data_IF_883087891218
#
_entry.id   IF_883087891218
#
_cell.length_a   1.000
_cell.length_b   1.000
_cell.length_c   1.000
_cell.angle_alpha   90.00
_cell.angle_beta   90.00
_cell.angle_gamma   90.00
#
_symmetry.space_group_name_H-M   'P 1'
#
loop_
_entity.id
_entity.type
_entity.pdbx_description
1 polymer ?
#
# COMPACT_ATOMS: atom_id res chain seq x y z
N UNK A 1 -8.74 -37.78 1.67
CA UNK A 1 -8.42 -36.26 1.77
C UNK A 1 -10.05 -35.37 1.93
N UNK A 2 -10.64 -35.16 2.74
CA UNK A 2 -11.62 -33.95 2.70
C UNK A 2 -10.83 -32.88 2.26
N UNK A 3 -11.23 -32.14 0.89
CA UNK A 3 -10.68 -31.03 0.69
C UNK A 3 -11.48 -29.64 1.24
N UNK A 4 -10.81 -29.41 2.34
CA UNK A 4 -11.43 -28.12 2.85
C UNK A 4 -11.30 -27.18 1.92
N UNK A 5 -11.98 -26.71 1.40
CA UNK A 5 -11.69 -25.19 0.02
C UNK A 5 -11.94 -24.19 1.03
N UNK A 6 -10.62 -23.25 1.21
CA UNK A 6 -10.51 -22.25 1.58
C UNK A 6 -11.42 -21.31 0.49
N UNK A 7 -11.94 -20.03 0.92
CA UNK A 7 -12.66 -19.24 -0.01
C UNK A 7 -12.73 -17.52 0.48
N UNK A 8 -12.80 -16.64 -0.45
CA UNK A 8 -13.11 -15.31 0.03
C UNK A 8 -14.14 -15.24 0.21
N UNK A 9 -14.99 -14.62 0.89
CA UNK A 9 -16.38 -14.75 0.65
C UNK A 9 -17.15 -13.01 1.03
N UNK A 10 -17.60 -12.11 -0.40
CA UNK A 10 -18.12 -10.92 0.21
C UNK A 10 -19.65 -10.71 0.94
N UNK A 11 -19.94 -10.42 1.59
CA UNK A 11 -20.81 -10.27 2.47
C UNK A 11 -21.00 -8.49 1.92
N UNK A 12 -22.28 -8.27 1.61
CA UNK A 12 -22.65 -6.80 1.77
C UNK A 12 -23.14 -6.27 3.47
N UNK A 13 -22.77 -5.31 3.87
CA UNK A 13 -22.84 -4.94 4.95
C UNK A 13 -22.92 -3.68 4.96
N UNK A 14 -24.87 -2.87 5.18
CA UNK A 14 -24.22 -1.40 5.17
C UNK A 14 -24.68 -0.86 6.68
N UNK A 15 -24.03 -1.65 7.98
CA UNK A 15 -24.26 -0.94 9.18
C UNK A 15 -22.67 -0.27 9.88
N UNK A 16 -21.90 -1.12 9.07
CA UNK A 16 -20.42 -0.67 9.57
C UNK A 16 -19.34 -0.46 8.76
N UNK A 17 -19.68 0.30 7.84
CA UNK A 17 -18.76 0.27 6.87
C UNK A 17 -17.81 -0.96 5.86
N UNK A 18 -16.59 -0.80 5.76
CA UNK A 18 -15.99 -1.79 5.25
C UNK A 18 -14.87 -2.48 5.59
N UNK A 19 -14.85 -4.00 5.69
CA UNK A 19 -14.22 -4.51 6.91
C UNK A 19 -13.00 -5.94 6.23
N UNK A 20 -12.31 -6.16 6.54
CA UNK A 20 -11.58 -7.35 6.03
C UNK A 20 -10.45 -8.31 7.04
N UNK A 21 -10.59 -9.17 7.35
CA UNK A 21 -9.78 -9.72 8.24
C UNK A 21 -7.93 -9.58 7.36
N UNK A 22 -6.93 -9.54 7.92
CA UNK A 22 -5.70 -9.74 7.97
C UNK A 22 -4.95 -11.22 7.41
N UNK A 23 -5.35 -11.31 6.19
CA UNK A 23 -4.49 -12.70 6.03
C UNK A 23 -5.45 -13.92 5.98
N UNK A 24 -4.40 -15.01 5.95
CA UNK A 24 -5.57 -16.42 5.29
C UNK A 24 -5.36 -16.37 7.05
N UNK A 25 -6.44 -17.11 7.82
CA UNK A 25 -6.76 -18.15 9.29
C UNK A 25 -6.53 -19.49 8.99
N UNK A 26 -6.18 -20.31 9.23
CA UNK A 26 -5.93 -21.56 9.41
C UNK A 26 -6.95 -22.20 10.21
N UNK A 27 -7.80 -21.45 11.17
CA UNK A 27 -9.33 -21.71 11.98
C UNK A 27 -9.67 -21.36 11.40
N UNK A 28 -10.25 -20.61 10.01
CA UNK A 28 -11.51 -20.07 9.42
C UNK A 28 -11.20 -20.30 8.13
N UNK A 29 -11.57 -21.69 7.56
CA UNK A 29 -10.87 -21.13 5.71
C UNK A 29 -11.70 -20.41 5.07
N UNK A 30 -13.03 -19.66 5.79
CA UNK A 30 -13.66 -18.23 5.03
C UNK A 30 -13.22 -17.39 5.50
N UNK A 31 -12.48 -16.62 4.64
CA UNK A 31 -12.27 -15.15 4.75
C UNK A 31 -13.60 -13.93 4.58
N UNK A 32 -14.56 -13.72 5.49
CA UNK A 32 -15.52 -12.75 4.96
C UNK A 32 -14.96 -11.25 4.80
N UNK A 33 -15.26 -10.43 3.69
CA UNK A 33 -15.13 -9.57 2.93
C UNK A 33 -16.35 -8.65 3.21
N UNK A 34 -16.90 -8.05 4.30
CA UNK A 34 -17.89 -7.14 4.40
C UNK A 34 -17.54 -5.92 3.34
N UNK A 35 -18.77 -5.52 2.48
CA UNK A 35 -18.58 -4.70 1.86
C UNK A 35 -20.25 -3.50 2.10
N UNK A 36 -19.79 -2.42 2.16
CA UNK A 36 -21.26 -1.40 2.40
C UNK A 36 -21.33 -0.85 1.04
N UNK A 37 -22.93 -0.59 0.99
CA UNK A 37 -23.08 0.45 -0.64
C UNK A 37 -22.02 1.27 -1.19
N UNK A 38 -21.84 2.10 -0.19
CA UNK A 38 -20.32 3.03 0.00
C UNK A 38 -18.99 2.64 -0.98
N UNK A 39 -18.67 1.04 -0.08
CA UNK A 39 -16.95 0.69 -0.80
C UNK A 39 -17.58 -0.08 -1.70
N UNK A 40 -18.66 -0.33 -1.84
CA UNK A 40 -19.14 -0.84 -3.52
C UNK A 40 -19.06 0.02 -4.28
N UNK A 41 -19.55 0.95 -3.97
CA UNK A 41 -19.45 2.11 -5.16
C UNK A 41 -17.80 2.84 -5.64
N UNK A 42 -16.99 2.16 -5.22
CA UNK A 42 -15.31 2.59 -5.41
C UNK A 42 -14.75 1.54 -5.51
N UNK A 43 -14.41 1.17 -6.72
CA UNK A 43 -13.14 0.02 -6.93
C UNK A 43 -12.05 -0.39 -6.14
N UNK A 44 -11.28 0.97 -5.52
CA UNK A 44 -10.31 0.94 -4.52
C UNK A 44 -10.31 0.62 -3.53
N UNK A 45 -11.62 0.87 -2.67
CA UNK A 45 -12.02 0.89 -1.38
C UNK A 45 -12.69 -1.34 -1.48
N UNK A 46 -12.81 -1.64 -2.47
CA UNK A 46 -12.98 -2.53 -3.07
C UNK A 46 -11.29 -3.67 -2.92
N UNK A 47 -10.47 -2.72 -3.56
CA UNK A 47 -8.91 -3.24 -3.86
C UNK A 47 -8.40 -3.14 -2.10
N UNK A 48 -8.42 -2.62 -1.45
CA UNK A 48 -8.15 -2.16 -0.10
C UNK A 48 -8.79 -3.09 0.81
N UNK A 49 -9.89 -3.36 1.16
CA UNK A 49 -10.37 -4.70 1.12
C UNK A 49 -9.96 -6.23 0.91
N UNK A 50 -9.36 -6.81 -0.46
CA UNK A 50 -8.62 -7.47 -0.89
C UNK A 50 -7.51 -7.59 -0.43
N UNK A 51 -6.60 -6.41 -0.39
CA UNK A 51 -5.52 -6.18 -0.11
C UNK A 51 -5.08 -7.23 1.61
N UNK A 52 -5.98 -6.22 2.49
CA UNK A 52 -6.07 -6.70 3.87
C UNK A 52 -6.55 -8.44 3.92
N UNK A 53 -7.06 -9.11 3.21
CA UNK A 53 -7.13 -10.78 3.07
C UNK A 53 -6.28 -10.72 2.76
N UNK A 54 -4.89 -10.91 1.68
CA UNK A 54 -4.17 -11.00 0.75
C UNK A 54 -3.14 -10.26 2.11
N UNK A 55 -3.01 -10.12 3.03
CA UNK A 55 -2.22 -10.08 4.54
C UNK A 55 -1.19 -8.56 4.45
N UNK A 56 -2.13 -7.55 3.68
CA UNK A 56 -1.18 -6.07 4.06
C UNK A 56 -2.47 -5.38 5.48
N UNK A 57 -1.09 -5.16 6.07
CA UNK A 57 -2.26 -4.00 7.20
C UNK A 57 -2.19 -2.57 6.54
N UNK A 58 -2.37 -1.76 6.84
CA UNK A 58 -2.32 -0.07 6.38
C UNK A 58 -1.03 0.33 6.84
N UNK A 59 -0.79 1.27 5.67
CA UNK A 59 0.66 1.61 5.70
C UNK A 59 1.55 2.06 6.44
N UNK A 60 0.01 2.65 7.61
CA UNK A 60 0.61 4.07 8.58
C UNK A 60 0.52 3.27 10.22
N UNK A 61 0.60 1.87 9.55
CA UNK A 61 0.42 1.00 10.95
C UNK A 61 2.37 0.40 11.22
N UNK A 62 2.75 0.79 9.60
CA UNK A 62 4.39 0.65 9.55
C UNK A 62 5.51 0.68 10.98
N UNK A 63 6.11 -0.34 10.85
CA UNK A 63 6.80 -0.01 12.38
C UNK A 63 8.24 1.23 12.26
N UNK A 64 8.28 1.73 10.65
CA UNK A 64 9.08 2.86 10.48
C UNK A 64 8.51 3.93 10.18
N UNK A 65 6.87 3.91 10.38
CA UNK A 65 6.07 5.13 10.17
C UNK A 65 6.50 6.70 10.80
N UNK A 66 7.19 6.54 11.65
CA UNK A 66 7.76 7.47 12.48
C UNK A 66 8.54 8.03 11.71
N UNK A 67 9.31 8.20 10.54
CA UNK A 67 10.18 8.82 9.85
C UNK A 67 9.23 9.52 8.48
N UNK A 68 7.99 9.23 8.85
CA UNK A 68 7.19 9.91 7.60
C UNK A 68 6.39 10.64 7.97
N UNK A 69 5.12 10.24 9.29
CA UNK A 69 3.73 10.89 9.49
C UNK A 69 3.75 10.33 11.11
N UNK A 70 3.25 12.01 11.60
CA UNK A 70 2.95 12.03 12.79
C UNK A 70 1.69 11.79 12.91
N UNK A 71 1.44 11.11 14.00
CA UNK A 71 0.04 10.33 14.96
C UNK A 71 -0.72 11.76 15.76
N UNK A 72 -1.66 12.29 15.32
CA UNK A 72 -2.34 13.20 16.55
C UNK A 72 -3.29 12.33 17.24
N UNK A 73 -2.98 11.56 18.20
CA UNK A 73 -3.81 11.07 19.26
C UNK A 73 -4.55 11.69 19.50
N UNK A 74 -4.68 13.08 19.94
CA UNK A 74 -5.80 14.15 20.76
C UNK A 74 -7.03 14.24 20.03
N UNK A 75 -6.78 14.11 18.50
CA UNK A 75 -8.13 14.28 17.66
C UNK A 75 -8.22 13.12 17.16
N UNK A 76 -8.30 12.00 17.56
CA UNK A 76 -8.61 10.75 17.50
C UNK A 76 -10.14 10.23 18.16
N UNK A 77 -10.85 9.96 17.52
CA UNK A 77 -12.23 9.25 18.59
C UNK A 77 -11.63 7.97 19.70
N UNK A 78 -11.56 7.96 20.57
CA UNK A 78 -11.32 7.03 21.87
C UNK A 78 -11.61 5.78 21.23
N UNK A 79 -12.13 5.44 20.76
CA UNK A 79 -12.91 3.99 20.65
C UNK A 79 -11.81 3.41 19.24
N UNK A 80 -11.31 4.62 18.63
CA UNK A 80 -10.77 3.85 17.40
C UNK A 80 -9.45 4.26 17.70
N UNK A 81 -8.63 4.17 18.77
CA UNK A 81 -7.33 4.24 18.92
C UNK A 81 -6.28 3.64 18.42
N UNK A 82 -7.20 2.41 18.59
CA UNK A 82 -5.96 0.99 18.75
C UNK A 82 -5.91 0.55 16.81
N UNK A 83 -6.61 1.71 15.80
CA UNK A 83 -6.24 1.56 14.60
C UNK A 83 -5.09 1.86 14.57
N UNK A 84 -4.50 3.01 15.31
CA UNK A 84 -3.35 3.48 14.93
C UNK A 84 -2.20 3.15 15.78
N UNK A 85 -2.41 2.18 16.01
CA UNK A 85 -0.90 1.05 16.57
C UNK A 85 -0.24 0.04 15.78
N UNK A 86 1.08 0.77 16.12
CA UNK A 86 2.07 -0.15 14.85
C UNK A 86 1.68 -1.52 15.07
N UNK A 87 1.86 -2.15 14.05
CA UNK A 87 1.91 -3.53 13.99
C UNK A 87 3.20 -4.04 14.29
N UNK A 88 2.86 -4.97 16.13
CA UNK A 88 4.41 -5.51 16.28
C UNK A 88 5.13 -6.82 15.30
N UNK A 89 6.06 -6.62 14.89
CA UNK A 89 7.44 -7.74 14.17
C UNK A 89 6.66 -9.15 14.48
N UNK A 90 6.28 -10.18 13.99
CA UNK A 90 6.37 -11.65 14.40
C UNK A 90 5.04 -11.95 13.91
N UNK A 91 3.95 -11.46 13.95
CA UNK A 91 2.09 -12.26 13.64
C UNK A 91 1.92 -12.24 12.04
N UNK A 92 2.00 -11.43 11.42
CA UNK A 92 1.90 -11.66 10.02
C UNK A 92 3.09 -10.77 8.63
N UNK A 93 3.12 -11.21 7.66
CA UNK A 93 4.46 -10.87 6.39
C UNK A 93 3.70 -9.63 6.88
N UNK A 94 4.87 -8.81 7.28
CA UNK A 94 4.91 -7.69 7.25
C UNK A 94 5.40 -6.91 6.00
N UNK A 95 4.57 -5.39 5.62
CA UNK A 95 4.98 -4.69 5.11
C UNK A 95 6.42 -4.28 4.64
N UNK A 96 7.12 -4.50 3.55
CA UNK A 96 8.18 -5.08 3.50
C UNK A 96 8.75 -3.77 3.40
N UNK A 97 9.98 -3.13 4.92
CA UNK A 97 10.76 -1.92 4.98
C UNK A 97 11.31 -1.83 4.20
N UNK A 98 12.05 -2.33 3.43
CA UNK A 98 13.11 -2.24 2.26
C UNK A 98 12.47 -1.20 0.87
N UNK A 99 11.04 -1.61 1.15
CA UNK A 99 10.08 -0.47 -0.13
C UNK A 99 10.05 0.45 0.97
N UNK A 100 10.37 1.88 -0.24
CA UNK A 100 9.80 3.06 0.16
C UNK A 100 8.17 3.20 1.02
N UNK A 101 8.10 4.21 1.87
CA UNK A 101 6.78 4.39 2.75
C UNK A 101 6.08 5.09 1.65
N UNK A 102 5.02 4.65 0.94
CA UNK A 102 3.94 5.27 -0.07
C UNK A 102 2.34 5.76 0.32
N UNK A 103 3.13 7.32 0.33
CA UNK A 103 1.31 8.23 0.96
C UNK A 103 0.47 7.36 0.05
N UNK A 104 0.82 7.22 -0.94
CA UNK A 104 -0.49 6.88 -1.94
C UNK A 104 -0.86 5.48 -1.90
N UNK A 105 -0.81 4.82 -1.38
CA UNK A 105 -0.69 3.42 -0.90
C UNK A 105 -2.32 3.36 -0.76
N UNK A 106 -3.17 2.18 -1.33
CA UNK A 106 -4.29 2.05 -1.40
C UNK A 106 -4.64 1.28 -0.01
N UNK A 107 -4.24 1.30 0.79
CA UNK A 107 -3.64 0.37 2.05
C UNK A 107 -3.35 1.53 3.02
N UNK A 108 -3.14 2.84 2.83
CA UNK A 108 -2.89 4.40 3.71
C UNK A 108 -4.21 4.85 3.83
N UNK A 109 -4.72 5.51 5.33
CA UNK A 109 -5.44 5.85 5.94
C UNK A 109 -5.70 7.77 4.97
N UNK A 110 -6.80 8.37 5.08
CA UNK A 110 -7.01 9.57 5.24
C UNK A 110 -6.07 10.47 6.29
N UNK A 111 -6.14 12.32 5.94
CA UNK A 111 -5.36 12.86 6.72
C UNK A 111 -6.41 12.80 8.05
N UNK A 112 -7.52 12.86 7.79
CA UNK A 112 -8.51 12.98 9.10
C UNK A 112 -9.55 11.69 9.25
N UNK A 113 -8.85 10.47 9.34
CA UNK A 113 -9.33 8.85 9.30
C UNK A 113 -9.67 8.93 10.63
N UNK A 114 -10.95 8.39 11.41
CA UNK A 114 -11.70 8.76 12.59
C UNK A 114 -11.47 10.11 13.81
N UNK A 115 -11.22 11.48 12.88
CA UNK A 115 -11.67 12.34 13.27
C UNK A 115 -12.64 12.92 14.32
N UNK A 116 -12.37 13.35 15.67
CA UNK A 116 -12.97 13.62 16.92
C UNK A 116 -13.30 14.89 16.69
N UNK A 117 -12.82 15.63 15.95
CA UNK A 117 -13.05 17.67 15.52
C UNK A 117 -12.58 18.33 14.35
N UNK A 118 -12.47 17.02 13.58
CA UNK A 118 -12.25 17.59 12.00
C UNK A 118 -10.85 18.23 11.93
N UNK A 119 -10.01 17.90 12.52
CA UNK A 119 -8.25 17.83 12.72
C UNK A 119 -7.91 16.85 12.24
N UNK A 120 -6.42 17.06 11.30
CA UNK A 120 -5.75 15.58 11.16
C UNK A 120 -5.12 14.62 12.49
N UNK A 121 -5.80 13.24 11.88
CA UNK A 121 -5.20 12.50 12.81
C UNK A 121 -4.07 11.91 12.20
N UNK A 122 -3.36 11.92 11.04
CA UNK A 122 -2.30 11.25 10.65
C UNK A 122 -2.21 12.52 9.90
N UNK A 123 -0.58 13.18 9.93
CA UNK A 123 0.26 14.47 9.45
C UNK A 123 1.58 13.47 8.62
N UNK A 124 1.50 14.28 7.24
CA UNK A 124 2.92 13.77 6.86
C UNK A 124 3.54 14.42 7.40
N UNK A 125 4.95 14.28 7.43
CA UNK A 125 6.26 14.98 8.27
C UNK A 125 6.47 15.66 6.84
N UNK A 126 6.79 15.52 5.51
CA UNK A 126 6.70 15.81 4.37
C UNK A 126 4.98 16.91 4.07
N UNK A 127 5.17 18.21 3.91
CA UNK A 127 3.89 18.44 3.26
C UNK A 127 3.10 18.68 2.17
N UNK A 128 4.54 17.98 1.18
CA UNK A 128 3.84 17.77 -0.01
C UNK A 128 2.89 16.97 -0.67
N UNK A 129 2.97 15.94 0.57
CA UNK A 129 2.68 14.24 0.28
C UNK A 129 0.98 14.52 1.26
N UNK A 130 0.76 15.12 2.22
CA UNK A 130 -0.26 15.14 2.82
C UNK A 130 -1.75 15.40 2.16
N UNK A 131 -1.77 15.79 0.77
CA UNK A 131 -3.39 15.37 -0.28
C UNK A 131 -3.25 14.25 -1.00
N UNK A 132 -1.76 13.32 -0.70
CA UNK A 132 -2.11 11.87 -1.24
C UNK A 132 -2.29 10.82 -0.98
N UNK A 133 -2.61 11.34 0.63
CA UNK A 133 -2.95 10.47 1.92
C UNK A 133 -4.78 9.72 1.41
N UNK A 134 -4.71 8.20 1.60
CA UNK A 134 -6.73 8.14 1.60
C UNK A 134 -7.02 8.51 0.44
N UNK A 135 -6.18 7.98 -0.24
CA UNK A 135 -6.75 7.74 -2.51
C UNK A 135 -7.67 6.67 -2.46
N UNK A 136 -8.52 6.34 -3.10
CA UNK A 136 -9.76 5.09 -3.25
C UNK A 136 -9.42 4.78 -4.94
N UNK A 137 -8.85 5.34 -5.65
CA UNK A 137 -8.94 5.24 -7.39
C UNK A 137 -8.16 4.28 -7.69
N UNK A 138 -6.82 3.60 -7.36
CA UNK A 138 -6.22 2.48 -7.89
C UNK A 138 -5.05 2.19 -6.76
N UNK A 139 -4.59 0.58 -7.09
CA UNK A 139 -3.74 0.27 -6.08
C UNK A 139 -2.32 1.02 -6.74
N UNK A 140 -1.32 1.17 -5.69
CA UNK A 140 -0.19 2.34 -5.84
C UNK A 140 0.68 1.55 -6.55
N UNK A 141 1.82 2.10 -7.02
CA UNK A 141 3.39 0.87 -7.55
C UNK A 141 3.64 -0.20 -6.67
N UNK A 142 3.93 0.52 -4.96
CA UNK A 142 4.56 0.21 -4.35
C UNK A 142 3.49 -1.22 -3.82
N UNK A 143 2.18 -1.04 -3.78
CA UNK A 143 1.07 -1.86 -3.45
C UNK A 143 1.19 -3.24 -4.61
N UNK A 144 1.36 -3.30 -5.64
CA UNK A 144 1.75 -3.98 -6.52
C UNK A 144 2.85 -5.02 -6.48
N UNK A 145 4.03 -3.64 -5.88
CA UNK A 145 5.34 -4.85 -6.12
C UNK A 145 5.90 -5.45 -4.99
N UNK A 146 4.52 -4.84 -3.47
CA UNK A 146 4.61 -5.43 -2.13
C UNK A 146 3.82 -6.94 -2.75
N UNK A 147 2.68 -6.95 -3.38
CA UNK A 147 1.99 -8.00 -3.45
C UNK A 147 2.71 -9.22 -4.34
N UNK A 148 3.36 -8.45 -5.33
CA UNK A 148 4.22 -9.54 -6.29
C UNK A 148 5.68 -10.58 -5.05
N UNK A 149 6.38 -9.41 -4.76
CA UNK A 149 6.92 -9.92 -3.81
C UNK A 149 6.55 -11.42 -3.17
N UNK A 150 5.20 -11.33 -2.04
CA UNK A 150 4.94 -12.17 -1.63
C UNK A 150 4.62 -13.05 -2.14
N UNK A 151 3.92 -13.25 -3.20
CA UNK A 151 2.80 -14.26 -3.99
C UNK A 151 3.90 -14.43 -4.99
N UNK A 152 4.66 -14.12 -6.04
CA UNK A 152 5.29 -14.21 -6.99
C UNK A 152 6.85 -14.73 -7.20
N UNK A 153 7.52 -14.60 -6.19
CA UNK A 153 8.75 -14.65 -6.04
C UNK A 153 9.16 -15.74 -6.23
N UNK A 154 8.16 -16.95 -6.17
CA UNK A 154 8.46 -18.74 -6.15
C UNK A 154 8.25 -18.96 -7.68
N UNK A 155 7.61 -18.15 -8.24
CA UNK A 155 6.92 -18.93 -9.51
C UNK A 155 7.09 -17.19 -10.98
N UNK A 156 7.77 -18.27 -11.78
CA UNK A 156 8.15 -17.65 -12.80
C UNK A 156 9.32 -16.44 -13.39
N UNK A 157 9.11 -15.75 -12.02
CA UNK A 157 11.01 -15.00 -11.99
C UNK A 157 11.07 -14.31 -10.35
N UNK A 158 12.62 -15.85 -10.40
CA UNK A 158 13.13 -15.83 -8.92
C UNK A 158 14.03 -14.25 -8.93
N UNK A 159 14.63 -13.82 -9.98
CA UNK A 159 15.07 -12.66 -10.13
C UNK A 159 14.84 -11.56 -10.36
N UNK A 160 13.18 -11.34 -9.99
CA UNK A 160 12.34 -10.23 -10.42
C UNK A 160 12.72 -9.05 -9.23
N UNK A 161 13.53 -8.99 -8.47
CA UNK A 161 13.50 -7.94 -7.01
C UNK A 161 15.63 -8.07 -7.57
N UNK A 162 16.65 -8.81 -8.34
CA UNK A 162 17.32 -9.23 -8.11
C UNK A 162 18.15 -8.60 -8.92
N UNK A 163 19.57 -7.89 -8.70
CA UNK A 163 20.46 -7.01 -10.10
C UNK A 163 19.83 -6.02 -10.71
N UNK A 164 20.05 -4.73 -10.46
CA UNK A 164 20.57 -3.64 -11.51
C UNK A 164 19.79 -3.34 -12.96
N UNK A 165 18.86 -4.48 -13.20
CA UNK A 165 18.21 -4.19 -14.28
C UNK A 165 16.81 -3.55 -14.68
N UNK A 166 16.47 -2.79 -13.14
CA UNK A 166 15.27 -1.94 -13.18
C UNK A 166 16.30 -0.69 -12.25
N UNK A 167 15.97 0.62 -12.64
CA UNK A 167 16.38 1.80 -12.03
C UNK A 167 15.36 1.96 -11.57
N UNK A 168 15.72 3.20 -10.44
CA UNK A 168 14.76 3.62 -9.59
C UNK A 168 13.74 3.11 -9.23
N UNK A 169 14.02 1.86 -8.38
CA UNK A 169 13.11 1.15 -7.57
C UNK A 169 11.77 0.04 -8.10
N UNK A 170 12.17 0.17 -9.91
CA UNK A 170 11.63 -0.72 -10.64
C UNK A 170 12.02 -2.04 -10.02
N UNK A 171 11.07 -3.06 -10.90
CA UNK A 171 10.79 -4.08 -10.97
C UNK A 171 10.73 -4.85 -12.32
N UNK A 172 11.10 -6.30 -12.35
CA UNK A 172 11.02 -6.53 -13.38
C UNK A 172 9.68 -7.88 -13.34
N UNK A 173 8.87 -7.53 -14.46
CA UNK A 173 7.49 -8.20 -14.13
C UNK A 173 7.05 -9.40 -14.34
N UNK A 174 6.17 -10.08 -13.01
CA UNK A 174 6.47 -11.00 -12.83
C UNK A 174 6.25 -12.63 -13.27
N UNK A 175 5.37 -12.12 -14.76
CA UNK A 175 4.90 -13.22 -15.28
C UNK A 175 6.02 -13.27 -16.49
N UNK A 176 6.51 -12.76 -17.07
CA UNK A 176 7.67 -12.78 -18.20
C UNK A 176 9.54 -12.31 -18.08
N UNK A 177 9.37 -12.18 -16.75
CA UNK A 177 10.52 -11.64 -15.83
C UNK A 177 11.81 -10.70 -17.52
N UNK A 178 11.19 -10.45 -18.31
CA UNK A 178 12.11 -9.71 -19.40
C UNK A 178 11.58 -8.47 -19.69
N UNK A 179 11.19 -7.26 -18.85
CA UNK A 179 10.87 -6.13 -18.72
C UNK A 179 10.44 -5.34 -17.42
N UNK A 180 10.93 -4.56 -16.90
CA UNK A 180 10.67 -3.64 -15.81
C UNK A 180 9.33 -3.09 -16.18
N UNK A 181 8.63 -3.04 -14.72
CA UNK A 181 7.56 -2.43 -14.41
C UNK A 181 8.48 -1.28 -13.47
N UNK A 182 7.97 0.26 -14.00
CA UNK A 182 8.42 1.18 -12.89
C UNK A 182 7.36 2.27 -12.20
N UNK A 183 8.09 2.64 -11.58
CA UNK A 183 7.70 3.72 -10.88
C UNK A 183 6.43 4.84 -11.55
N UNK A 184 5.37 5.54 -10.91
CA UNK A 184 5.26 6.47 -11.55
C UNK A 184 6.08 7.72 -11.77
N UNK A 185 5.92 8.03 -13.24
CA UNK A 185 7.46 9.11 -13.67
C UNK A 185 8.24 8.26 -14.53
N UNK A 186 8.77 6.94 -14.15
CA UNK A 186 9.94 6.51 -15.01
C UNK A 186 9.03 5.74 -15.81
N UNK A 187 10.09 5.67 -16.84
CA UNK A 187 9.80 4.20 -18.00
C UNK A 187 10.91 3.73 -18.60
N UNK A 188 11.31 3.59 -20.09
CA UNK A 188 12.61 2.96 -20.70
C UNK A 188 12.12 1.63 -20.27
N UNK A 189 13.47 0.97 -20.80
CA UNK A 189 13.19 -0.50 -20.87
C UNK A 189 13.44 -1.20 -19.09
N UNK A 190 14.46 -0.04 -18.81
CA UNK A 190 15.34 -0.55 -17.42
C UNK A 190 14.21 0.84 -16.92
N UNK A 191 13.22 1.29 -16.40
CA UNK A 191 13.41 2.27 -15.51
C UNK A 191 13.80 3.68 -15.39
N UNK A 192 14.81 3.74 -16.07
CA UNK A 192 15.87 4.83 -16.10
C UNK A 192 15.47 6.21 -17.01
N UNK A 193 14.45 6.10 -17.74
CA UNK A 193 14.16 7.13 -18.60
C UNK A 193 12.90 7.41 -18.29
N UNK A 194 12.39 9.17 -18.49
CA UNK A 194 10.79 9.45 -18.37
C UNK A 194 10.23 8.68 -18.90
N UNK A 195 9.17 8.66 -18.29
CA UNK A 195 7.81 8.08 -18.43
C UNK A 195 6.74 8.86 -19.97
N UNK A 196 7.03 8.08 -20.89
CA UNK A 196 6.96 8.89 -22.47
C UNK A 196 5.06 9.34 -22.72
N UNK A 197 4.22 9.14 -21.26
CA UNK A 197 2.80 9.78 -21.37
C UNK A 197 2.68 10.31 -20.42
N UNK A 198 3.91 11.10 -19.79
CA UNK A 198 3.62 11.84 -18.56
C UNK A 198 3.71 13.08 -19.10
N UNK A 199 2.41 14.03 -19.24
CA UNK A 199 2.58 15.36 -19.50
C UNK A 199 2.68 16.28 -18.55
N UNK A 200 3.86 15.53 -17.59
CA UNK A 200 4.64 16.54 -16.21
C UNK A 200 5.72 17.03 -16.33
N UNK A 201 6.00 18.06 -17.04
CA UNK A 201 6.98 18.90 -17.15
C UNK A 201 8.90 18.46 -17.59
N UNK A 202 9.82 18.85 -17.91
CA UNK A 202 11.40 18.32 -18.67
C UNK A 202 11.62 17.92 -16.85
N UNK A 203 11.51 17.83 -15.82
CA UNK A 203 12.49 17.71 -14.73
C UNK A 203 11.97 16.34 -14.18
N UNK A 204 13.01 15.81 -14.40
CA UNK A 204 13.04 13.87 -13.44
C UNK A 204 13.58 14.37 -11.71
N UNK A 205 12.75 13.78 -10.73
CA UNK A 205 13.01 13.97 -9.55
C UNK A 205 13.60 12.70 -9.59
N UNK A 206 14.41 12.95 -9.03
CA UNK A 206 15.24 11.23 -8.61
C UNK A 206 14.66 11.12 -7.16
N UNK A 207 14.31 9.88 -7.09
CA UNK A 207 13.72 8.98 -5.52
C UNK A 207 14.90 8.75 -4.10
N UNK A 208 14.74 9.92 -4.08
CA UNK A 208 15.70 10.50 -2.93
C UNK A 208 15.52 9.18 -1.73
N UNK A 209 16.52 8.35 -1.36
CA UNK A 209 16.67 8.18 0.12
C UNK A 209 16.62 9.58 1.16
N UNK A 210 15.56 8.98 1.88
CA UNK A 210 15.60 10.73 3.04
C UNK A 210 16.90 11.31 3.78
N UNK A 211 17.72 10.98 3.11
CA UNK A 211 19.20 11.73 3.48
C UNK A 211 20.05 12.51 2.73
N UNK A 212 19.18 12.68 1.73
CA UNK A 212 20.34 13.73 0.65
C UNK A 212 19.30 14.41 -0.76
N UNK A 213 18.04 14.43 -0.67
CA UNK A 213 17.73 15.05 -1.50
C UNK A 213 17.85 16.47 -1.33
N UNK A 214 18.79 17.03 -2.41
CA UNK A 214 19.24 18.26 -2.97
C UNK A 214 18.15 18.51 -4.37
N UNK A 215 17.21 19.41 -4.29
CA UNK A 215 16.63 20.19 -5.26
C UNK A 215 17.06 21.25 -5.91
N UNK A 216 18.12 21.35 -6.95
CA UNK A 216 18.82 22.68 -7.61
C UNK A 216 17.01 22.93 -8.76
N UNK A 217 16.76 24.27 -7.84
CA UNK A 217 15.68 25.27 -8.45
C UNK A 217 17.07 25.43 -9.92
#
# INVERSE_FOLDING_TARGET
PTTNKSYILFQRDDQYGCSSPVGYDITDPTSVILISFYCGSVIGSIMHEIGHTLGFIHTHQRVDRGSYVSIATSNILPNYAGNFFIWSIGTIQFPDITFLYDYGSIMHYDTYAFSNNHLPTIIALDSRYGKTMGQRQRAAFYDYKEINRLYCTRTGCPQMFSNNACHNNGYLDPRTCSYCICPEGFGGTNCDERDAHSNCGDIILNPTPYSSAQITI
#
